data_IF_624722673327
#
_entry.id   IF_624722673327
#
_cell.length_a   1.000
_cell.length_b   1.000
_cell.length_c   1.000
_cell.angle_alpha   90.00
_cell.angle_beta   90.00
_cell.angle_gamma   90.00
#
_symmetry.space_group_name_H-M   'P 1'
#
loop_
_entity.id
_entity.type
_entity.pdbx_description
1 polymer ?
#
# COMPACT_ATOMS: atom_id res chain seq x y z
N UNK A 1 13.97 12.32 9.01
CA UNK A 1 12.94 12.96 9.27
C UNK A 1 11.83 11.78 9.46
N UNK A 2 10.70 12.12 9.97
CA UNK A 2 9.70 11.98 10.98
C UNK A 2 8.64 11.60 9.96
N UNK A 3 8.08 10.85 9.29
CA UNK A 3 6.93 10.52 8.87
C UNK A 3 6.14 10.00 9.55
N UNK A 4 6.47 9.76 10.74
CA UNK A 4 5.58 9.10 11.61
C UNK A 4 4.46 9.54 11.63
N UNK A 5 4.32 10.59 11.37
CA UNK A 5 3.58 10.99 11.76
C UNK A 5 2.33 10.78 10.70
N UNK A 6 2.10 10.16 9.54
CA UNK A 6 0.97 10.26 8.76
C UNK A 6 -0.18 10.42 9.11
N UNK A 7 0.17 8.90 10.16
CA UNK A 7 -1.02 8.40 11.00
C UNK A 7 -1.61 8.89 12.19
N UNK A 8 -0.60 9.45 12.51
CA UNK A 8 -0.93 10.61 13.79
C UNK A 8 -1.60 11.66 13.61
N UNK A 9 -1.28 11.75 12.55
CA UNK A 9 -1.64 13.46 12.31
C UNK A 9 -3.04 12.92 11.93
N UNK A 10 -3.25 11.67 10.90
CA UNK A 10 -5.06 11.66 10.41
C UNK A 10 -5.86 11.71 11.49
N UNK A 11 -4.91 10.81 12.72
CA UNK A 11 -5.98 10.42 14.07
C UNK A 11 -6.28 12.01 14.34
N UNK A 12 -5.33 13.14 14.82
CA UNK A 12 -5.16 14.15 15.65
C UNK A 12 -6.30 15.18 14.85
N UNK A 13 -5.97 15.07 13.51
CA UNK A 13 -7.07 16.38 12.64
C UNK A 13 -8.13 15.63 11.95
N UNK A 14 -8.39 14.40 12.05
CA UNK A 14 -9.71 13.92 11.25
C UNK A 14 -9.53 13.30 9.99
N UNK A 15 -9.97 12.60 9.29
CA UNK A 15 -10.34 12.46 8.09
C UNK A 15 -10.17 13.30 7.31
N UNK A 16 -9.22 13.34 6.59
CA UNK A 16 -9.14 14.08 4.98
C UNK A 16 -8.99 15.93 5.44
N UNK A 17 -8.09 16.02 6.46
CA UNK A 17 -7.41 17.00 6.73
C UNK A 17 -5.47 16.89 6.70
N UNK A 18 -5.19 16.05 6.08
CA UNK A 18 -3.59 15.82 5.92
C UNK A 18 -3.45 17.15 5.34
N UNK A 19 -2.79 18.02 5.73
CA UNK A 19 -2.56 19.31 4.72
C UNK A 19 -0.99 18.89 4.17
N UNK A 20 -0.08 18.23 5.45
CA UNK A 20 1.20 17.70 4.75
C UNK A 20 1.53 16.61 4.13
N UNK A 21 0.16 16.00 3.80
CA UNK A 21 0.24 14.94 2.45
C UNK A 21 0.64 15.04 1.68
N UNK A 22 1.88 15.25 0.65
CA UNK A 22 1.58 16.29 -0.55
C UNK A 22 1.22 15.40 -1.84
N UNK A 23 0.17 16.27 -2.24
CA UNK A 23 -0.40 15.22 -3.60
C UNK A 23 0.94 15.44 -4.35
N UNK A 24 0.46 14.18 -5.65
CA UNK A 24 1.37 14.07 -6.84
C UNK A 24 3.22 13.62 -6.56
N UNK A 25 3.58 13.83 -4.58
CA UNK A 25 4.98 13.29 -4.66
C UNK A 25 5.02 12.04 -4.22
N UNK A 26 3.77 11.80 -3.81
CA UNK A 26 3.87 10.21 -3.85
C UNK A 26 2.58 10.03 -4.11
N UNK A 27 2.22 8.17 -4.64
CA UNK A 27 1.04 7.27 -4.83
C UNK A 27 0.69 6.61 -3.68
N UNK A 28 -0.39 5.85 -3.81
CA UNK A 28 -0.94 4.78 -2.80
C UNK A 28 0.12 3.94 -2.19
N UNK A 29 1.67 3.85 -3.31
CA UNK A 29 2.26 2.43 -3.16
C UNK A 29 3.27 3.35 -2.16
N UNK A 30 4.00 4.79 -2.69
CA UNK A 30 5.10 5.40 -1.73
C UNK A 30 4.60 5.44 -0.71
N UNK A 31 3.17 5.73 -0.14
CA UNK A 31 2.77 5.79 0.91
C UNK A 31 3.03 4.57 1.50
N UNK A 32 2.02 3.72 1.23
CA UNK A 32 2.11 2.26 1.82
C UNK A 32 3.38 1.70 2.48
N UNK A 33 4.34 2.26 1.32
CA UNK A 33 5.61 1.40 1.33
C UNK A 33 6.39 2.01 2.15
N UNK A 34 6.17 3.47 2.57
CA UNK A 34 7.04 4.05 2.96
C UNK A 34 8.16 5.13 2.54
N UNK A 35 7.91 4.84 1.38
CA UNK A 35 9.33 5.42 0.45
C UNK A 35 9.22 7.00 0.20
N UNK A 36 7.76 7.56 0.21
CA UNK A 36 7.36 8.66 0.34
C UNK A 36 7.73 8.92 -0.92
N UNK A 37 7.54 8.65 -2.04
CA UNK A 37 7.65 8.89 -3.31
C UNK A 37 6.37 8.40 -4.70
N UNK A 38 6.86 8.61 -5.83
CA UNK A 38 6.21 7.98 -6.64
C UNK A 38 6.46 6.72 -7.18
N UNK A 39 5.80 5.52 -6.50
CA UNK A 39 6.15 3.94 -6.55
C UNK A 39 5.40 3.39 -7.24
N UNK A 40 5.98 2.97 -8.69
CA UNK A 40 5.40 1.83 -9.37
C UNK A 40 6.57 0.50 -9.45
N UNK A 41 6.11 -1.21 -8.91
CA UNK A 41 6.96 -1.69 -9.31
C UNK A 41 7.09 -1.93 -10.94
N UNK A 42 8.54 -2.46 -11.09
CA UNK A 42 9.17 -2.63 -12.56
C UNK A 42 9.66 -3.64 -12.07
N UNK A 43 9.87 -4.61 -13.46
CA UNK A 43 10.80 -5.50 -13.70
C UNK A 43 10.96 -5.16 -14.64
N UNK A 44 12.94 -5.34 -14.77
CA UNK A 44 13.84 -4.76 -15.77
C UNK A 44 13.20 -3.50 -16.31
N UNK A 45 13.00 -2.94 -15.63
CA UNK A 45 12.45 -1.79 -16.34
C UNK A 45 11.05 -1.35 -16.77
N UNK A 46 10.50 -2.59 -16.41
CA UNK A 46 8.82 -2.25 -17.13
C UNK A 46 7.79 -2.40 -16.07
N UNK A 47 6.75 -1.37 -15.87
CA UNK A 47 5.77 -0.73 -15.27
C UNK A 47 5.30 -2.30 -14.97
N UNK A 48 4.95 -3.48 -14.57
CA UNK A 48 4.76 -4.42 -14.35
C UNK A 48 3.12 -4.65 -14.28
N UNK A 49 2.84 -3.39 -13.07
CA UNK A 49 1.51 -3.89 -12.88
C UNK A 49 0.16 -2.58 -13.53
N UNK A 50 0.60 -2.48 -14.84
CA UNK A 50 -0.24 -2.31 -16.19
C UNK A 50 0.03 -2.86 -17.55
N UNK A 51 0.87 -3.63 -17.29
CA UNK A 51 0.96 -4.73 -18.45
C UNK A 51 0.18 -5.98 -18.94
N UNK A 52 -0.05 -5.48 -19.77
CA UNK A 52 -1.16 -7.31 -20.45
C UNK A 52 -1.08 -8.53 -19.83
N UNK A 53 -1.57 -9.13 -18.96
CA UNK A 53 -1.55 -10.81 -18.45
C UNK A 53 -0.35 -10.99 -17.06
N UNK A 54 -0.18 -9.42 -16.83
CA UNK A 54 0.42 -8.81 -15.29
C UNK A 54 -0.13 -10.16 -14.15
N UNK A 55 0.82 -10.66 -13.63
CA UNK A 55 0.18 -11.25 -12.54
C UNK A 55 0.56 -10.86 -11.30
N UNK A 56 -0.08 -11.03 -10.36
CA UNK A 56 0.09 -10.51 -8.80
C UNK A 56 1.59 -10.90 -8.10
N UNK A 57 1.89 -12.20 -9.21
CA UNK A 57 3.27 -12.70 -8.12
C UNK A 57 4.51 -11.73 -9.21
N UNK A 58 4.12 -11.37 -10.51
CA UNK A 58 5.30 -10.49 -10.78
C UNK A 58 5.15 -8.99 -10.37
N UNK A 59 4.52 -8.61 -9.87
CA UNK A 59 4.18 -7.34 -8.71
C UNK A 59 4.87 -7.41 -7.59
N UNK A 60 4.55 -8.48 -7.05
CA UNK A 60 5.36 -9.26 -5.62
C UNK A 60 6.60 -9.23 -6.08
N UNK A 61 7.65 -9.90 -6.85
CA UNK A 61 8.47 -9.89 -7.43
C UNK A 61 9.01 -8.72 -7.27
N UNK A 62 8.83 -7.93 -8.25
CA UNK A 62 9.17 -6.64 -8.63
C UNK A 62 9.58 -5.90 -7.48
N UNK A 63 8.71 -5.98 -6.39
CA UNK A 63 8.71 -4.76 -5.13
C UNK A 63 9.49 -5.42 -4.25
N UNK A 64 10.38 -7.24 -4.09
CA UNK A 64 11.06 -7.61 -3.66
C UNK A 64 12.46 -7.24 -3.92
N UNK A 65 12.58 -6.88 -5.14
CA UNK A 65 13.97 -6.13 -5.43
C UNK A 65 14.12 -4.99 -5.20
N UNK A 66 12.91 -4.03 -5.08
CA UNK A 66 13.17 -2.67 -4.70
C UNK A 66 13.09 -2.57 -3.06
N UNK A 67 12.74 -3.23 -2.38
CA UNK A 67 12.64 -3.02 -1.09
C UNK A 67 12.95 -5.12 -0.82
N UNK A 68 14.11 -5.06 -0.45
CA UNK A 68 15.00 -6.64 0.26
C UNK A 68 14.07 -6.98 1.37
N UNK A 69 13.89 -6.82 2.08
CA UNK A 69 13.14 -6.95 3.63
C UNK A 69 11.99 -7.65 3.62
N UNK A 70 10.48 -7.41 2.24
CA UNK A 70 9.53 -7.25 2.17
C UNK A 70 9.45 -8.64 1.91
N UNK A 71 8.66 -9.37 2.24
CA UNK A 71 8.11 -10.61 2.34
C UNK A 71 6.60 -10.80 1.98
N UNK A 72 6.32 -11.82 1.34
CA UNK A 72 4.17 -12.13 1.05
C UNK A 72 4.20 -12.94 2.19
N UNK A 73 3.07 -12.61 2.84
CA UNK A 73 2.68 -13.67 4.49
C UNK A 73 1.30 -14.09 3.78
N UNK A 74 0.06 -14.99 4.66
CA UNK A 74 -0.83 -15.23 4.54
C UNK A 74 -1.74 -14.84 5.58
N UNK A 75 -1.12 -14.64 6.43
CA UNK A 75 -2.39 -14.14 7.95
C UNK A 75 -0.94 -12.90 8.73
N UNK A 76 -2.03 -12.11 9.31
CA UNK A 76 -1.78 -11.34 10.20
C UNK A 76 -0.31 -11.04 10.81
N UNK A 77 -0.90 -12.49 11.70
CA UNK A 77 -0.46 -13.19 12.77
C UNK A 77 1.24 -13.33 12.24
N UNK A 78 1.97 -13.62 10.99
CA UNK A 78 3.09 -14.07 10.43
C UNK A 78 3.91 -12.97 10.63
N UNK A 79 3.06 -11.58 10.98
CA UNK A 79 3.91 -10.51 11.44
C UNK A 79 5.07 -10.64 12.04
N UNK A 80 6.22 -9.95 12.18
CA UNK A 80 7.21 -9.67 13.09
C UNK A 80 7.23 -8.84 14.01
N UNK A 81 7.94 -8.89 14.93
CA UNK A 81 7.93 -7.16 15.76
C UNK A 81 7.81 -6.29 15.44
N UNK A 82 8.80 -5.69 14.15
CA UNK A 82 9.02 -4.43 13.98
C UNK A 82 8.97 -4.50 12.24
N UNK A 83 8.23 -5.41 11.76
CA UNK A 83 7.03 -5.48 10.87
C UNK A 83 5.66 -5.05 10.34
N UNK A 84 5.15 -4.22 9.50
CA UNK A 84 4.01 -3.80 9.27
C UNK A 84 3.52 -4.19 8.10
N UNK A 85 2.12 -4.38 7.97
CA UNK A 85 1.10 -4.93 6.72
C UNK A 85 1.01 -4.44 5.77
N UNK A 86 1.08 -4.86 4.57
CA UNK A 86 0.29 -3.91 3.45
C UNK A 86 -0.19 -4.47 2.58
N UNK A 87 -1.21 -4.74 2.39
CA UNK A 87 -2.48 -5.24 1.32
C UNK A 87 -2.41 -4.89 -0.34
N UNK A 88 -1.76 -5.56 -0.78
CA UNK A 88 -1.98 -4.97 -2.54
C UNK A 88 -2.99 -5.90 -3.30
N UNK A 89 -3.48 -4.95 -4.55
CA UNK A 89 -4.57 -5.87 -5.63
C UNK A 89 -4.47 -5.27 -6.61
N UNK A 90 -4.99 -5.62 -7.40
CA UNK A 90 -4.64 -5.65 -9.07
C UNK A 90 -6.23 -5.06 -9.53
N UNK A 91 -6.69 -4.54 -9.83
CA UNK A 91 -7.54 -4.03 -11.12
C UNK A 91 -6.90 -4.79 -12.53
N UNK A 92 -8.14 -4.49 -13.40
CA UNK A 92 -7.90 -4.96 -14.55
C UNK A 92 -6.75 -3.63 -15.41
N UNK A 93 -6.65 -2.95 -14.41
CA UNK A 93 -5.69 -1.44 -15.81
C UNK A 93 -4.94 -0.31 -14.55
N UNK A 94 -4.94 -1.09 -13.03
CA UNK A 94 -4.11 -0.06 -12.35
C UNK A 94 -4.07 -1.19 -10.61
N UNK A 95 -3.44 -0.85 -9.93
CA UNK A 95 -3.36 -1.30 -8.50
C UNK A 95 -3.31 -0.30 -7.42
N UNK A 96 -3.41 -0.73 -6.07
CA UNK A 96 -3.85 -0.01 -5.01
C UNK A 96 -2.37 -0.98 -3.86
N UNK A 97 -2.62 -0.19 -3.35
CA UNK A 97 -2.04 -0.11 -1.88
C UNK A 97 -2.56 0.34 -1.02
N UNK A 98 -2.61 -0.58 0.62
CA UNK A 98 -3.47 -0.61 1.46
C UNK A 98 -2.43 -0.37 3.03
N UNK A 99 -2.22 0.31 3.34
CA UNK A 99 -1.14 0.06 4.57
C UNK A 99 -1.87 -0.05 6.14
N UNK A 100 -1.35 -0.93 6.91
CA UNK A 100 -1.80 -1.42 8.22
C UNK A 100 -0.78 -0.50 9.22
N UNK A 101 -1.62 0.24 10.27
CA UNK A 101 -0.63 0.80 10.90
C UNK A 101 -0.37 0.69 11.99
N UNK A 102 -0.05 1.74 12.70
CA UNK A 102 0.68 0.45 14.77
C UNK A 102 -0.33 0.64 15.35
N UNK A 103 -1.59 1.48 15.03
CA UNK A 103 -2.39 1.58 15.74
C UNK A 103 -3.38 0.01 15.57
N UNK A 104 -3.53 -0.72 14.25
CA UNK A 104 -3.95 -1.88 13.98
C UNK A 104 -4.96 -1.13 12.92
N UNK A 105 -5.01 0.19 12.44
CA UNK A 105 -5.94 0.37 11.48
C UNK A 105 -5.34 0.32 10.10
N UNK A 106 -6.37 0.78 9.42
CA UNK A 106 -5.75 0.16 7.83
C UNK A 106 -5.96 1.63 7.20
N UNK A 107 -5.13 2.15 6.15
CA UNK A 107 -4.85 3.42 5.65
C UNK A 107 -4.77 3.58 4.80
N UNK A 108 -5.04 4.27 3.18
CA UNK A 108 -4.76 4.44 2.47
C UNK A 108 -4.52 5.93 2.05
N UNK A 109 -3.89 5.99 0.45
CA UNK A 109 -3.50 7.46 -0.45
C UNK A 109 -4.05 7.23 -1.35
N UNK A 110 -4.74 7.88 -2.04
CA UNK A 110 -5.56 7.65 -3.46
C UNK A 110 -4.57 8.59 -4.50
N UNK A 111 -3.79 7.73 -5.16
CA UNK A 111 -2.97 8.23 -6.04
C UNK A 111 -2.53 9.88 -5.88
N UNK A 112 -3.04 10.86 -7.14
CA UNK A 112 -2.57 12.14 -6.53
C UNK A 112 -3.15 12.80 -5.21
N UNK A 113 -4.31 12.43 -4.51
CA UNK A 113 -4.53 13.35 -3.47
C UNK A 113 -4.17 13.30 -2.69
N UNK A 114 -4.66 14.55 -1.72
CA UNK A 114 -3.67 14.36 -0.87
C UNK A 114 -4.47 14.11 0.61
N UNK A 115 -4.70 13.29 0.79
CA UNK A 115 -5.53 12.89 2.06
C UNK A 115 -5.49 11.50 2.60
N UNK A 116 -5.41 10.99 3.51
CA UNK A 116 -5.17 9.69 3.58
C UNK A 116 -6.72 9.18 4.12
N UNK A 117 -7.18 8.46 3.77
CA UNK A 117 -8.59 7.63 4.29
C UNK A 117 -8.31 6.19 5.15
N UNK A 118 -9.15 6.30 5.80
CA UNK A 118 -9.21 4.65 6.56
C UNK A 118 -10.02 3.54 5.65
N UNK A 119 -9.56 2.33 6.10
CA UNK A 119 -10.52 0.79 5.59
C UNK A 119 -10.78 0.15 6.69
N UNK A 120 -11.71 -0.12 6.22
CA UNK A 120 -12.49 -1.64 8.19
C UNK A 120 -11.28 -2.43 7.39
N UNK A 121 -10.97 -3.36 8.57
CA UNK A 121 -9.97 -4.62 8.51
C UNK A 121 -10.84 -5.80 7.44
N UNK A 122 -12.31 -5.81 7.69
CA UNK A 122 -13.37 -6.42 7.29
C UNK A 122 -13.48 -6.31 5.48
N UNK A 123 -13.34 -5.08 5.13
CA UNK A 123 -13.01 -4.53 3.48
C UNK A 123 -11.88 -4.42 2.97
N UNK A 124 -10.66 -4.82 3.66
CA UNK A 124 -9.48 -4.75 3.34
C UNK A 124 -9.59 -6.14 2.76
N UNK A 125 -10.15 -7.48 3.21
CA UNK A 125 -9.99 -8.78 3.35
C UNK A 125 -10.56 -9.22 2.30
N UNK A 126 -11.86 -8.41 2.22
CA UNK A 126 -13.46 -8.78 1.05
C UNK A 126 -12.96 -8.83 -0.59
N UNK A 127 -14.07 -9.28 -1.46
CA UNK A 127 -14.01 -9.45 -2.52
C UNK A 127 -13.77 -8.74 -3.50
N UNK A 128 -13.89 -7.67 -2.79
CA UNK A 128 -13.76 -6.54 -3.65
C UNK A 128 -13.34 -4.97 -3.06
N UNK A 129 -12.44 -4.06 -2.96
CA UNK A 129 -12.28 -2.57 -3.08
C UNK A 129 -13.15 -1.70 -3.91
N UNK A 130 -13.85 -2.03 -4.73
CA UNK A 130 -14.47 -1.41 -6.00
C UNK A 130 -13.92 -1.09 -7.10
N UNK A 131 -14.11 -0.33 -7.71
CA UNK A 131 -13.48 0.43 -8.88
C UNK A 131 -12.86 -0.37 -9.53
N UNK A 132 -12.90 -1.57 -9.72
CA UNK A 132 -12.45 -2.91 -10.52
C UNK A 132 -11.40 -3.62 -9.78
N UNK A 133 -10.98 -3.07 -8.22
CA UNK A 133 -9.75 -3.75 -7.60
C UNK A 133 -10.69 -5.28 -6.63
N UNK A 134 -10.83 -6.04 -7.67
CA UNK A 134 -11.39 -7.78 -7.44
C UNK A 134 -10.57 -8.62 -7.14
N UNK A 135 -9.71 -8.61 -7.64
CA UNK A 135 -8.50 -9.60 -7.78
C UNK A 135 -7.99 -10.16 -6.92
N UNK A 136 -6.93 -11.05 -6.76
CA UNK A 136 -6.53 -11.56 -5.39
C UNK A 136 -5.71 -10.42 -4.41
N UNK A 137 -5.70 -11.00 -3.11
CA UNK A 137 -4.64 -9.63 -2.57
C UNK A 137 -3.45 -10.25 -2.31
N UNK A 138 -2.47 -9.69 -2.39
CA UNK A 138 -1.01 -10.41 -2.05
C UNK A 138 -0.77 -9.64 -0.67
N UNK A 139 -1.12 -10.32 0.75
CA UNK A 139 -0.80 -9.33 1.87
C UNK A 139 1.13 -9.07 2.17
N UNK A 140 1.80 -8.37 2.31
CA UNK A 140 2.78 -8.13 2.46
C UNK A 140 3.27 -7.65 3.99
N UNK A 141 4.77 -8.27 4.11
CA UNK A 141 5.05 -7.86 5.44
C UNK A 141 6.23 -6.75 5.30
N UNK A 142 6.27 -6.13 5.70
CA UNK A 142 7.88 -4.78 5.98
C UNK A 142 8.48 -4.68 6.81
N UNK A 143 9.25 -4.43 6.81
CA UNK A 143 10.58 -3.95 8.05
C UNK A 143 10.43 -2.10 8.11
N UNK A 144 10.21 -1.78 8.96
CA UNK A 144 10.16 -0.68 9.89
C UNK A 144 11.32 -0.35 9.83
#
# INVERSE_FOLDING_TARGET
MNYFCVEDEYNRLGKRNIKNTTKCTYNCGGYALESFSWYLPRLNGDDVCRADGTTIEDCVKAMEEDFPNLRRIQEISELKENEYAVAFRLSDYDFHYIKRARNGHWYHKMGCLHYINTMKEEVVFSESWGRGYDGEIALLAITR
#
